data_IF_390818542991
#
_entry.id   IF_390818542991
#
_cell.length_a   1.000
_cell.length_b   1.000
_cell.length_c   1.000
_cell.angle_alpha   90.00
_cell.angle_beta   90.00
_cell.angle_gamma   90.00
#
_symmetry.space_group_name_H-M   'P 1'
#
loop_
_entity.id
_entity.type
_entity.pdbx_description
1 polymer ?
#
# COMPACT_ATOMS: atom_id res chain seq x y z
N UNK A 1 -11.99 7.16 -6.31
CA UNK A 1 -13.63 8.66 -5.99
C UNK A 1 -14.72 8.08 -6.19
N UNK A 2 -14.83 6.82 -7.26
CA UNK A 2 -16.53 6.49 -7.48
C UNK A 2 -16.84 5.88 -6.48
N UNK A 3 -16.16 5.48 -5.25
CA UNK A 3 -16.66 4.94 -3.84
C UNK A 3 -17.39 5.94 -2.98
N UNK A 4 -17.10 7.00 -3.41
CA UNK A 4 -17.27 8.66 -2.60
C UNK A 4 -18.36 9.65 -3.26
N UNK A 5 -18.62 9.70 -4.80
CA UNK A 5 -18.87 11.05 -5.60
C UNK A 5 -19.72 10.38 -6.13
N UNK A 6 -20.77 10.59 -6.83
CA UNK A 6 -21.89 10.32 -7.49
C UNK A 6 -21.84 11.06 -9.24
N UNK A 7 -21.01 11.38 -9.71
CA UNK A 7 -21.41 11.24 -10.98
C UNK A 7 -19.54 11.21 -11.86
N UNK A 8 -18.61 10.14 -10.96
CA UNK A 8 -17.58 9.59 -11.64
C UNK A 8 -17.90 8.02 -11.36
N UNK A 9 -17.19 7.73 -12.81
CA UNK A 9 -16.82 6.54 -13.31
C UNK A 9 -16.56 5.53 -11.61
N UNK A 10 -16.76 4.55 -11.88
CA UNK A 10 -16.93 3.55 -10.79
C UNK A 10 -15.63 2.83 -11.66
N UNK A 11 -14.23 2.48 -11.10
CA UNK A 11 -13.25 2.16 -11.26
C UNK A 11 -12.85 0.59 -10.68
N UNK A 12 -12.63 -0.36 -11.67
CA UNK A 12 -12.62 -1.69 -11.19
C UNK A 12 -11.49 -1.64 -9.17
N UNK A 13 -11.76 -2.42 -8.97
CA UNK A 13 -10.87 -2.98 -7.38
C UNK A 13 -9.32 -3.59 -8.03
N UNK A 14 -7.93 -3.24 -7.16
CA UNK A 14 -6.59 -3.91 -7.09
C UNK A 14 -7.07 -4.93 -7.58
N UNK A 15 -7.64 -5.90 -6.74
CA UNK A 15 -7.43 -7.65 -7.15
C UNK A 15 -8.19 -7.73 -8.26
N UNK A 16 -8.93 -6.96 -9.10
CA UNK A 16 -9.72 -7.24 -10.18
C UNK A 16 -8.04 -7.17 -10.95
N UNK A 17 -7.83 -5.40 -10.80
CA UNK A 17 -6.32 -5.50 -11.80
C UNK A 17 -4.88 -5.98 -11.69
N UNK A 18 -5.39 -7.17 -10.63
CA UNK A 18 -3.88 -7.83 -10.32
C UNK A 18 -4.02 -9.04 -11.34
N UNK A 19 -5.27 -9.27 -11.88
CA UNK A 19 -5.44 -10.46 -12.87
C UNK A 19 -4.88 -9.56 -14.05
N UNK A 20 -4.84 -8.82 -14.65
CA UNK A 20 -4.35 -7.75 -15.78
C UNK A 20 -2.97 -8.25 -16.48
N UNK A 21 -3.10 -8.92 -17.24
CA UNK A 21 -1.29 -9.47 -17.39
C UNK A 21 -0.57 -8.09 -18.03
N UNK A 22 -0.83 -7.39 -19.02
CA UNK A 22 0.04 -6.25 -19.18
C UNK A 22 0.10 -4.84 -18.25
N UNK A 23 1.41 -4.97 -17.19
CA UNK A 23 1.37 -4.09 -16.68
C UNK A 23 1.35 -2.44 -17.19
N UNK A 24 1.18 -2.03 -18.51
CA UNK A 24 0.94 -0.74 -19.08
C UNK A 24 -0.19 -0.44 -18.81
N UNK A 25 -1.60 -1.31 -19.05
CA UNK A 25 -2.95 -0.66 -18.85
C UNK A 25 -2.93 -0.44 -17.16
N UNK A 26 -1.75 -1.05 -16.21
CA UNK A 26 -1.90 -0.59 -14.95
C UNK A 26 -0.84 1.09 -14.63
N UNK A 27 -0.39 1.13 -15.83
CA UNK A 27 0.24 2.53 -15.99
C UNK A 27 -1.09 3.54 -15.92
N UNK A 28 -1.71 3.15 -17.25
CA UNK A 28 -3.24 3.99 -17.54
C UNK A 28 -3.71 4.19 -16.82
N UNK A 29 -4.42 3.03 -16.35
CA UNK A 29 -5.16 2.80 -14.90
C UNK A 29 -4.88 4.25 -14.07
N UNK A 30 -3.30 4.01 -13.45
CA UNK A 30 -2.51 5.59 -12.71
C UNK A 30 -2.89 6.87 -13.46
N UNK A 31 -2.73 6.81 -14.43
CA UNK A 31 -2.96 8.27 -15.50
C UNK A 31 -4.32 8.74 -15.11
N UNK A 32 -5.12 7.96 -15.81
CA UNK A 32 -6.81 7.78 -15.69
C UNK A 32 -7.45 8.55 -13.95
N UNK A 33 -6.89 7.67 -13.11
CA UNK A 33 -7.01 7.68 -11.90
C UNK A 33 -6.28 9.22 -10.93
N UNK A 34 -5.01 9.70 -11.43
CA UNK A 34 -4.45 10.85 -11.48
C UNK A 34 -5.14 12.11 -12.32
N UNK A 35 -5.82 11.86 -13.17
CA UNK A 35 -6.65 12.99 -14.35
C UNK A 35 -7.75 13.20 -13.38
N UNK A 36 -8.59 12.66 -13.08
CA UNK A 36 -9.61 12.49 -12.37
C UNK A 36 -9.67 13.23 -10.68
N UNK A 37 -8.16 12.73 -10.05
CA UNK A 37 -7.61 13.64 -9.27
C UNK A 37 -7.59 15.41 -9.34
N UNK A 38 -6.72 15.45 -10.46
CA UNK A 38 -6.57 16.58 -10.96
C UNK A 38 -7.69 17.43 -11.37
N UNK A 39 -9.13 17.20 -11.85
CA UNK A 39 -10.32 17.63 -12.41
C UNK A 39 -10.33 18.22 -10.95
N UNK A 40 -10.83 17.27 -9.90
CA UNK A 40 -11.05 17.59 -8.24
C UNK A 40 -10.66 18.43 -7.64
N UNK A 41 -9.53 18.58 -8.21
CA UNK A 41 -7.99 19.49 -7.21
C UNK A 41 -7.42 19.07 -6.09
N UNK A 42 -7.51 17.25 -6.12
CA UNK A 42 -6.77 16.26 -5.07
C UNK A 42 -5.39 16.65 -5.55
N UNK A 43 -4.23 16.71 -4.92
CA UNK A 43 -3.27 17.30 -4.70
C UNK A 43 -2.11 15.43 -4.40
N UNK A 44 -2.83 14.79 -3.23
CA UNK A 44 -2.47 13.69 -2.50
C UNK A 44 -3.43 12.61 -2.95
N UNK A 45 -3.00 11.55 -3.60
CA UNK A 45 -3.98 10.43 -3.62
C UNK A 45 -3.67 8.90 -2.37
N UNK A 46 -3.94 8.87 -1.75
CA UNK A 46 -3.59 7.84 -0.40
C UNK A 46 -3.36 6.52 -1.08
N UNK A 47 -3.12 6.07 -2.48
CA UNK A 47 -2.97 4.62 -3.42
C UNK A 47 -1.81 5.22 -3.86
N UNK A 48 -1.08 3.80 -4.55
CA UNK A 48 -2.17 1.99 -4.23
C UNK A 48 -1.88 1.65 -2.88
N UNK A 49 -2.89 0.67 -2.66
CA UNK A 49 -2.46 -0.29 -1.45
C UNK A 49 -1.46 -1.37 -2.36
N UNK A 50 -0.44 -1.74 -1.39
CA UNK A 50 0.51 -2.94 -1.72
C UNK A 50 1.01 -3.17 -0.38
N UNK A 51 -0.22 -3.97 0.27
CA UNK A 51 -0.34 -4.77 1.03
C UNK A 51 -0.37 -6.09 0.32
N UNK A 52 0.57 -7.25 0.40
CA UNK A 52 0.08 -8.24 0.19
C UNK A 52 -0.74 -9.01 0.72
N UNK A 53 -1.99 -9.49 0.15
CA UNK A 53 -3.05 -10.38 0.72
C UNK A 53 -2.89 -11.70 0.70
N UNK A 54 -1.72 -12.37 1.46
CA UNK A 54 -1.57 -13.60 2.39
C UNK A 54 -2.99 -14.15 2.88
N UNK A 55 -3.60 -13.38 3.73
CA UNK A 55 -4.34 -14.27 4.58
C UNK A 55 -5.75 -13.61 3.82
N UNK A 56 -6.76 -14.92 3.21
CA UNK A 56 -8.41 -14.30 2.44
C UNK A 56 -8.76 -14.42 3.62
N UNK A 57 -9.39 -14.18 5.18
CA UNK A 57 -10.24 -13.78 5.99
C UNK A 57 -9.61 -12.06 6.33
N UNK A 58 -8.68 -11.69 5.72
CA UNK A 58 -8.77 -10.06 5.98
C UNK A 58 -9.62 -9.45 5.92
N UNK A 59 -9.89 -8.94 6.73
CA UNK A 59 -11.36 -8.03 6.40
C UNK A 59 -11.04 -6.91 6.10
N UNK A 60 -10.04 -5.98 5.83
CA UNK A 60 -9.92 -4.73 5.41
C UNK A 60 -9.20 -5.23 4.55
N UNK A 61 -8.20 -5.33 3.97
CA UNK A 61 -6.86 -5.40 2.54
C UNK A 61 -7.97 -6.32 1.78
N UNK A 62 -7.91 -7.18 1.74
CA UNK A 62 -9.23 -8.30 0.83
C UNK A 62 -8.87 -7.67 -1.07
N UNK A 63 -10.09 -7.25 -1.63
CA UNK A 63 -10.31 -6.81 -2.53
C UNK A 63 -9.18 -5.66 -2.99
N UNK A 64 -8.81 -4.79 -1.57
CA UNK A 64 -8.18 -3.53 -2.35
C UNK A 64 -6.63 -3.82 -2.53
N UNK A 65 -6.37 -5.23 -1.95
CA UNK A 65 -4.79 -5.23 -2.82
C UNK A 65 -4.51 -6.08 -4.00
N UNK A 66 -3.57 -5.94 -5.40
CA UNK A 66 -3.25 -6.54 -6.19
C UNK A 66 -3.32 -8.24 -5.99
N UNK A 67 -3.23 -9.18 -5.02
CA UNK A 67 -3.21 -9.94 -4.79
C UNK A 67 -2.04 -10.98 -3.86
N UNK A 68 -1.72 -11.55 -3.36
CA UNK A 68 -0.99 -12.34 -2.60
C UNK A 68 0.55 -12.63 -2.98
N UNK A 69 0.75 -12.31 -4.36
CA UNK A 69 2.23 -12.23 -4.89
C UNK A 69 3.04 -11.09 -4.25
N UNK A 70 4.22 -10.77 -3.43
CA UNK A 70 4.52 -9.87 -3.32
C UNK A 70 5.07 -9.05 -4.31
N UNK A 71 5.76 -10.04 -5.40
CA UNK A 71 6.88 -9.56 -6.51
C UNK A 71 5.59 -8.64 -7.45
N UNK A 72 4.66 -9.72 -7.78
CA UNK A 72 3.17 -9.09 -8.57
C UNK A 72 2.98 -7.48 -7.98
N UNK A 73 2.28 -7.78 -6.48
CA UNK A 73 1.91 -6.58 -6.03
C UNK A 73 2.99 -5.19 -6.27
N UNK A 74 4.20 -5.47 -6.26
CA UNK A 74 5.10 -4.55 -5.99
C UNK A 74 5.13 -3.98 -7.27
N UNK A 75 5.41 -4.81 -8.69
CA UNK A 75 5.05 -4.62 -9.90
C UNK A 75 4.04 -3.77 -10.62
N UNK A 76 2.62 -4.27 -10.43
CA UNK A 76 1.65 -3.39 -10.25
C UNK A 76 1.58 -1.97 -10.05
N UNK A 77 1.69 -2.06 -7.92
CA UNK A 77 1.70 -1.32 -7.69
C UNK A 77 3.30 -0.11 -8.05
N UNK A 78 4.01 -0.24 -8.68
CA UNK A 78 4.70 0.42 -9.35
C UNK A 78 4.34 1.22 -10.54
N UNK A 79 3.50 0.64 -11.40
CA UNK A 79 2.69 1.12 -12.65
C UNK A 79 1.95 1.94 -12.39
N UNK A 80 1.02 1.63 -11.38
CA UNK A 80 -0.03 2.43 -10.86
C UNK A 80 0.55 3.99 -10.06
N UNK A 81 1.43 3.85 -9.84
CA UNK A 81 2.07 4.66 -8.60
C UNK A 81 2.71 5.99 -10.01
N UNK A 82 3.43 5.12 -11.29
CA UNK A 82 3.95 6.04 -11.82
C UNK A 82 3.02 6.45 -12.71
N UNK A 83 2.17 5.73 -13.05
CA UNK A 83 1.13 6.85 -13.72
C UNK A 83 0.52 7.52 -13.49
N UNK A 84 0.11 7.48 -12.12
CA UNK A 84 -0.99 8.63 -11.06
C UNK A 84 0.01 9.97 -10.97
N UNK A 85 1.93 9.29 -10.91
CA UNK A 85 2.64 10.76 -10.74
C UNK A 85 2.79 11.18 -11.95
N UNK A 86 2.81 10.75 -12.93
CA UNK A 86 3.08 11.31 -14.17
C UNK A 86 2.02 12.67 -14.60
N UNK A 87 0.73 12.25 -13.92
CA UNK A 87 0.00 13.45 -13.83
C UNK A 87 -0.16 14.58 -13.03
N UNK A 88 1.08 14.69 -12.47
CA UNK A 88 1.29 15.82 -11.11
C UNK A 88 0.49 15.61 -9.67
N UNK A 89 0.05 14.28 -9.70
CA UNK A 89 -0.61 13.53 -8.07
C UNK A 89 0.53 12.94 -7.66
N UNK A 90 0.85 13.22 -6.05
CA UNK A 90 1.81 12.60 -5.16
C UNK A 90 1.00 10.94 -4.83
N UNK A 91 1.49 10.34 -5.09
CA UNK A 91 1.10 8.93 -4.92
C UNK A 91 1.95 8.47 -3.17
N UNK A 92 0.88 7.69 -2.42
CA UNK A 92 0.97 7.32 -1.24
C UNK A 92 1.22 5.59 -1.12
N UNK A 93 2.01 5.07 -1.35
CA UNK A 93 1.74 3.88 -0.53
C UNK A 93 1.47 3.49 0.17
N UNK A 94 0.62 2.54 0.35
CA UNK A 94 0.31 1.91 1.83
C UNK A 94 -0.17 0.71 2.05
N UNK A 95 -0.26 -0.16 2.65
CA UNK A 95 -0.17 0.15 4.73
C UNK A 95 1.08 -0.19 5.28
N UNK A 96 2.12 0.53 4.68
CA UNK A 96 3.75 0.04 5.40
C UNK A 96 3.13 -0.27 7.36
N UNK A 97 4.08 -1.46 8.03
CA UNK A 97 4.98 -2.48 7.01
C UNK A 97 4.31 -3.22 5.96
N UNK A 98 2.89 -3.00 6.21
CA UNK A 98 2.11 -4.08 5.55
C UNK A 98 0.91 -4.74 6.30
N UNK A 99 -0.26 -4.99 5.92
CA UNK A 99 -1.61 -4.99 6.55
C UNK A 99 -2.46 -6.53 6.28
N UNK A 100 -1.61 -6.66 5.26
CA UNK A 100 -2.24 -8.40 4.51
C UNK A 100 -2.31 -9.21 5.55
N UNK A 101 -1.98 -9.54 6.55
CA UNK A 101 -1.92 -10.53 7.52
C UNK A 101 -2.94 -10.48 8.75
N UNK A 102 -3.40 -9.52 8.79
CA UNK A 102 -4.07 -9.48 10.30
C UNK A 102 -5.75 -9.70 9.60
N UNK A 103 -5.93 -10.69 10.90
CA UNK A 103 -7.22 -11.21 10.99
C UNK A 103 -8.23 -9.81 11.80
N UNK A 104 -8.21 -8.99 12.29
CA UNK A 104 -8.47 -8.01 13.00
C UNK A 104 -8.47 -6.59 12.45
N UNK A 105 -9.70 -5.47 12.57
CA UNK A 105 -9.45 -4.50 11.82
C UNK A 105 -9.59 -3.42 12.72
N UNK A 106 -8.12 -2.95 12.37
CA UNK A 106 -7.42 -1.82 12.74
C UNK A 106 -8.66 -0.45 13.50
N UNK A 107 -9.56 -0.45 13.13
CA UNK A 107 -10.71 0.58 13.40
C UNK A 107 -11.33 -0.04 14.84
N UNK A 108 -11.12 -0.69 15.23
CA UNK A 108 -11.81 -1.83 16.27
C UNK A 108 -10.85 -2.22 17.48
N UNK A 109 -9.54 -2.31 16.98
CA UNK A 109 -8.65 -3.04 17.82
C UNK A 109 -7.46 -2.82 17.16
N UNK A 110 -6.32 -2.71 18.19
CA UNK A 110 -4.73 -3.12 17.36
C UNK A 110 -3.95 -4.57 16.97
N UNK A 111 -4.18 -4.09 15.95
CA UNK A 111 -4.09 -5.57 15.31
C UNK A 111 -2.54 -6.07 14.86
N UNK A 112 -2.30 -7.40 15.54
CA UNK A 112 -0.98 -7.95 15.93
C UNK A 112 0.00 -8.38 14.84
N UNK A 113 0.89 -8.15 14.01
CA UNK A 113 1.83 -8.71 13.59
C UNK A 113 3.18 -9.67 13.99
N UNK A 114 2.63 -11.28 14.09
CA UNK A 114 3.44 -11.86 14.82
C UNK A 114 4.70 -12.88 13.64
N UNK A 115 5.67 -11.71 13.10
CA UNK A 115 6.30 -12.09 11.97
C UNK A 115 7.71 -11.90 12.61
N UNK A 116 8.72 -12.33 12.44
CA UNK A 116 10.17 -12.06 12.48
C UNK A 116 10.30 -10.97 11.59
N UNK A 117 11.55 -10.49 11.87
CA UNK A 117 11.67 -9.35 11.09
C UNK A 117 12.30 -10.38 9.24
N UNK A 118 12.90 -11.17 9.86
CA UNK A 118 13.20 -12.27 7.95
C UNK A 118 12.06 -12.25 7.36
N UNK A 119 11.05 -12.98 8.16
CA UNK A 119 9.63 -13.16 7.34
C UNK A 119 9.05 -11.84 6.50
N UNK A 120 8.90 -10.52 7.40
CA UNK A 120 8.61 -9.34 6.94
C UNK A 120 9.46 -8.77 5.46
N UNK A 121 10.53 -8.99 5.85
CA UNK A 121 11.60 -8.98 4.87
C UNK A 121 11.63 -9.74 3.33
N UNK A 122 10.75 -10.63 3.72
CA UNK A 122 10.68 -11.78 2.67
C UNK A 122 9.34 -11.61 1.81
N UNK A 123 8.10 -11.16 2.61
CA UNK A 123 6.84 -10.67 2.03
C UNK A 123 6.65 -9.65 2.23
N UNK A 124 5.95 -8.94 3.27
CA UNK A 124 5.22 -7.56 3.21
C UNK A 124 6.24 -6.19 3.19
N UNK A 125 7.64 -6.39 3.38
CA UNK A 125 8.49 -5.29 2.98
C UNK A 125 8.86 -5.44 1.33
N UNK A 126 8.86 -6.51 1.04
CA UNK A 126 9.34 -6.48 -0.97
C UNK A 126 8.35 -5.16 -1.87
N UNK A 127 6.98 -5.34 -1.90
CA UNK A 127 6.50 -3.85 -2.31
C UNK A 127 7.11 -2.83 -1.76
N UNK A 128 7.32 -2.31 -0.46
CA UNK A 128 7.36 -1.20 -0.23
C UNK A 128 8.96 -0.62 -0.66
N UNK A 129 9.93 -1.87 -0.54
CA UNK A 129 11.14 -1.56 -0.81
C UNK A 129 11.35 -1.17 -2.28
N UNK A 130 10.64 -2.04 -3.17
CA UNK A 130 10.11 -1.53 -4.39
C UNK A 130 9.90 -0.51 -5.12
N UNK A 131 8.80 -0.03 -4.51
CA UNK A 131 8.57 1.19 -5.11
C UNK A 131 8.87 2.57 -4.49
N UNK A 132 10.24 2.47 -3.45
CA UNK A 132 10.62 3.55 -2.84
C UNK A 132 11.86 3.41 -3.38
N UNK A 133 12.73 2.52 -4.13
CA UNK A 133 13.30 2.40 -5.17
C UNK A 133 12.58 3.09 -6.55
N UNK A 134 11.68 2.74 -7.24
CA UNK A 134 10.99 3.34 -7.96
C UNK A 134 10.71 4.70 -7.88
N UNK A 135 10.62 5.63 -7.13
CA UNK A 135 10.26 7.06 -6.75
C UNK A 135 9.01 7.33 -5.98
N UNK A 136 8.25 6.41 -5.11
CA UNK A 136 7.20 7.06 -4.65
C UNK A 136 7.33 8.21 -3.98
N UNK A 137 6.64 8.95 -3.71
CA UNK A 137 6.30 10.48 -3.15
C UNK A 137 5.92 10.31 -1.92
N UNK A 138 5.27 9.23 -1.24
CA UNK A 138 4.48 9.14 -0.05
C UNK A 138 4.71 7.53 0.22
N UNK A 139 4.33 7.33 1.87
CA UNK A 139 4.36 6.22 2.18
C UNK A 139 3.38 6.24 3.75
N UNK A 140 2.09 5.66 3.55
CA UNK A 140 1.42 5.77 4.97
C UNK A 140 1.46 4.94 5.75
N UNK A 141 2.21 5.07 7.14
CA UNK A 141 1.92 4.02 8.00
C UNK A 141 1.33 3.33 8.50
N UNK A 142 0.77 2.06 8.61
CA UNK A 142 -0.18 1.24 9.50
C UNK A 142 -0.34 1.52 10.83
N UNK A 143 -1.17 1.51 11.44
CA UNK A 143 -1.66 1.52 12.70
C UNK A 143 -1.63 -0.20 13.30
N UNK A 144 -0.45 -0.65 13.49
CA UNK A 144 -0.66 -2.45 13.74
C UNK A 144 0.91 -2.04 14.49
N UNK A 145 0.61 -3.24 15.41
CA UNK A 145 1.73 -3.31 16.54
C UNK A 145 1.99 -4.60 15.58
N UNK A 146 3.99 -4.60 15.41
CA UNK A 146 4.55 -5.53 14.83
C UNK A 146 5.90 -5.59 15.95
N UNK A 147 5.57 -6.71 16.92
CA UNK A 147 6.93 -6.54 17.53
C UNK A 147 7.96 -7.20 17.46
N UNK A 148 8.61 -7.39 16.22
CA UNK A 148 9.58 -7.25 15.40
C UNK A 148 10.25 -6.19 15.01
N UNK A 149 9.28 -5.19 14.98
CA UNK A 149 10.08 -3.78 14.77
C UNK A 149 10.04 -3.07 16.36
N UNK A 150 8.90 -3.23 16.99
CA UNK A 150 8.77 -2.36 18.10
C UNK A 150 8.36 -3.20 19.34
N UNK A 151 9.71 -3.53 20.31
CA UNK A 151 9.04 -3.89 21.72
C UNK A 151 8.53 -3.84 22.63
N UNK A 152 8.03 -2.08 22.49
CA UNK A 152 7.49 -1.32 23.45
C UNK A 152 5.96 -2.15 23.41
N UNK A 153 4.99 -2.31 24.02
CA UNK A 153 3.74 -2.93 24.51
C UNK A 153 2.83 -2.26 24.04
N UNK A 154 2.26 -2.23 23.06
CA UNK A 154 0.72 -1.44 22.51
C UNK A 154 1.00 -0.61 21.33
N UNK A 155 2.61 -0.35 21.38
CA UNK A 155 2.90 0.29 20.48
C UNK A 155 2.64 0.43 19.31
N UNK A 156 1.92 1.41 18.43
CA UNK A 156 1.19 1.18 17.01
C UNK A 156 3.15 1.84 16.28
N UNK A 157 3.03 0.84 15.25
CA UNK A 157 3.97 1.52 14.08
C UNK A 157 3.88 2.99 13.94
N UNK A 158 2.81 3.41 13.73
CA UNK A 158 2.28 4.72 12.73
C UNK A 158 3.05 6.04 14.29
N UNK A 159 3.10 5.20 15.24
CA UNK A 159 4.05 6.56 16.85
C UNK A 159 5.59 5.44 16.74
N UNK A 160 5.90 4.81 16.04
CA UNK A 160 7.47 4.03 16.13
C UNK A 160 8.29 4.79 15.34
N UNK A 161 9.46 5.42 16.33
CA UNK A 161 10.71 5.74 15.74
C UNK A 161 11.54 4.54 14.99
N UNK A 162 11.32 3.37 15.47
CA UNK A 162 11.67 2.34 14.92
C UNK A 162 11.77 1.91 13.43
N UNK A 163 9.91 1.92 13.32
CA UNK A 163 9.50 2.20 11.97
C UNK A 163 9.54 2.92 11.37
N UNK A 164 9.61 4.38 11.91
CA UNK A 164 9.37 5.18 10.27
C UNK A 164 11.12 5.95 10.31
N UNK A 165 11.46 5.86 11.25
CA UNK A 165 13.18 6.66 10.82
C UNK A 165 13.93 5.39 11.03
N UNK A 166 14.11 4.53 11.65
CA UNK A 166 15.22 3.14 11.44
C UNK A 166 15.02 2.26 10.39
N UNK A 167 13.75 2.05 10.12
CA UNK A 167 13.35 0.83 8.92
C UNK A 167 13.05 2.41 7.44
N UNK A 168 12.21 2.65 7.83
CA UNK A 168 11.49 2.95 6.28
C UNK A 168 12.55 4.53 5.72
N UNK A 169 13.17 4.83 6.85
CA UNK A 169 13.91 6.34 6.02
C UNK A 169 15.78 6.11 6.12
N UNK A 170 15.84 4.83 6.88
CA UNK A 170 17.32 4.50 6.38
C UNK A 170 17.26 3.87 5.07
N UNK A 171 16.28 2.68 4.93
CA UNK A 171 16.12 2.43 3.64
C UNK A 171 16.56 3.30 2.12
N UNK A 172 16.56 4.39 2.19
CA UNK A 172 16.40 5.63 1.59
C UNK A 172 17.96 5.43 1.06
N UNK A 173 18.84 4.98 1.91
CA UNK A 173 20.40 4.92 1.03
C UNK A 173 20.52 3.81 0.88
#
# INVERSE_FOLDING_TARGET
>A
LGMRMDSVGALPRQMMLGAVKDPQLIYQFGQLVGQQCKRMGIQINYAPVVDVNNNPDNPVINDRSFGADPHRVAELGIQYMKGMQSTGIMAVAKHFPGHGDVAVDSHYDLPVINKSRKELDALELIPFKKLIAAGVRGIMIGHLFVPAIDQRPNTPTSISSNAVTKILRQQRK
#
